data_IF_150558501991
#
_entry.id   IF_150558501991
#
_cell.length_a   1.000
_cell.length_b   1.000
_cell.length_c   1.000
_cell.angle_alpha   90.00
_cell.angle_beta   90.00
_cell.angle_gamma   90.00
#
_symmetry.space_group_name_H-M   'P 1'
#
loop_
_entity.id
_entity.type
_entity.pdbx_description
1 polymer ?
#
# COMPACT_ATOMS: atom_id res chain seq x y z
N UNK A 1 -23.34 -36.99 -5.02
CA UNK A 1 -21.97 -36.39 -5.80
C UNK A 1 -21.16 -35.58 -4.60
N UNK A 2 -20.09 -36.57 -3.86
CA UNK A 2 -19.22 -35.79 -2.77
C UNK A 2 -18.27 -34.86 -3.14
N UNK A 3 -18.59 -33.83 -2.05
CA UNK A 3 -17.30 -32.88 -1.97
C UNK A 3 -16.16 -33.32 -2.20
N UNK A 4 -14.97 -32.49 -2.91
CA UNK A 4 -13.41 -32.53 -2.74
C UNK A 4 -12.97 -32.04 -1.32
N UNK A 5 -12.70 -33.05 -0.70
CA UNK A 5 -11.47 -32.51 0.57
C UNK A 5 -10.29 -31.69 -0.50
N UNK A 6 -10.14 -30.60 0.35
CA UNK A 6 -9.09 -29.92 0.13
C UNK A 6 -8.27 -29.50 1.40
N UNK A 7 -7.66 -31.04 1.65
CA UNK A 7 -6.41 -30.71 2.97
C UNK A 7 -4.80 -30.43 2.23
N UNK A 8 -4.92 -29.32 1.63
CA UNK A 8 -3.37 -28.76 2.08
C UNK A 8 -2.72 -28.24 2.70
N UNK A 9 -1.40 -28.94 3.43
CA UNK A 9 -0.70 -28.60 4.46
C UNK A 9 0.13 -27.86 4.22
N UNK A 10 0.04 -26.17 4.80
CA UNK A 10 0.90 -25.04 4.68
C UNK A 10 2.22 -25.02 5.29
N UNK A 11 3.13 -25.78 4.49
CA UNK A 11 4.56 -25.58 4.71
C UNK A 11 5.13 -24.26 5.63
N UNK A 12 5.36 -24.27 6.78
CA UNK A 12 6.16 -23.56 7.37
C UNK A 12 7.32 -22.99 7.28
N UNK A 13 7.67 -22.62 6.27
CA UNK A 13 9.25 -22.31 6.09
C UNK A 13 9.98 -21.01 6.31
N UNK A 14 10.25 -20.69 7.77
CA UNK A 14 10.42 -19.74 8.37
C UNK A 14 11.14 -19.63 9.37
N UNK A 15 11.74 -21.33 9.89
CA UNK A 15 12.81 -21.77 11.23
C UNK A 15 13.87 -22.62 10.77
N UNK A 16 14.98 -22.12 9.49
CA UNK A 16 15.62 -22.61 9.12
C UNK A 16 16.85 -21.97 9.02
N UNK A 17 17.08 -20.50 9.63
CA UNK A 17 17.93 -19.39 9.34
C UNK A 17 18.56 -18.81 11.01
N UNK A 18 17.95 -19.58 12.23
CA UNK A 18 18.19 -19.26 13.02
C UNK A 18 19.47 -19.82 13.95
N UNK A 19 19.54 -21.20 13.25
CA UNK A 19 20.83 -21.99 13.77
C UNK A 19 21.90 -22.48 13.61
N UNK A 20 22.46 -21.51 12.43
CA UNK A 20 23.97 -21.50 11.45
C UNK A 20 24.62 -20.88 12.14
N UNK A 21 24.59 -19.81 13.24
CA UNK A 21 25.72 -18.96 13.80
C UNK A 21 26.35 -19.14 15.44
N UNK A 22 25.93 -20.57 15.81
CA UNK A 22 26.48 -20.70 16.78
C UNK A 22 27.36 -22.13 17.46
N UNK A 23 27.77 -22.31 15.71
CA UNK A 23 28.75 -24.04 15.50
C UNK A 23 30.37 -23.09 15.82
N UNK A 24 30.35 -22.03 15.12
CA UNK A 24 31.85 -21.18 14.56
C UNK A 24 32.81 -20.53 15.55
N UNK A 25 32.78 -20.66 16.86
CA UNK A 25 33.30 -19.92 17.80
C UNK A 25 34.51 -21.30 18.98
N UNK A 26 33.82 -22.24 18.41
CA UNK A 26 34.32 -23.85 19.47
C UNK A 26 36.09 -23.37 18.84
N UNK A 27 36.67 -23.50 17.72
CA UNK A 27 37.69 -24.26 17.35
C UNK A 27 38.70 -22.86 16.96
N UNK A 28 39.12 -21.86 18.07
CA UNK A 28 40.24 -21.58 18.05
C UNK A 28 40.48 -20.71 19.04
N UNK A 29 41.25 -22.38 19.48
CA UNK A 29 42.23 -22.28 20.96
C UNK A 29 43.58 -23.48 20.41
N UNK A 30 44.48 -22.88 20.13
CA UNK A 30 45.77 -24.06 19.65
C UNK A 30 46.22 -23.95 21.41
N UNK A 31 46.56 -24.86 21.81
CA UNK A 31 47.17 -25.69 22.93
C UNK A 31 48.27 -26.59 22.86
N UNK A 32 49.29 -25.33 22.90
CA UNK A 32 50.65 -25.77 22.75
C UNK A 32 51.16 -25.10 23.85
N UNK A 33 51.49 -26.40 24.42
CA UNK A 33 52.51 -26.62 25.51
C UNK A 33 54.16 -26.15 24.94
N UNK A 34 55.29 -25.88 25.74
CA UNK A 34 56.34 -26.11 25.78
C UNK A 34 56.69 -25.37 26.91
N UNK A 35 57.40 -25.82 28.39
CA UNK A 35 58.34 -25.26 29.24
C UNK A 35 59.51 -24.87 28.52
N UNK A 36 59.64 -23.85 28.76
CA UNK A 36 61.03 -22.78 29.55
C UNK A 36 61.10 -22.03 30.31
N UNK A 37 62.40 -22.28 31.01
CA UNK A 37 62.41 -21.83 32.58
C UNK A 37 62.60 -20.20 33.27
N UNK A 38 61.57 -19.70 33.80
CA UNK A 38 61.96 -18.39 34.70
C UNK A 38 63.37 -17.96 34.97
N UNK A 39 63.86 -16.73 34.55
CA UNK A 39 65.00 -16.20 35.33
C UNK A 39 64.08 -15.42 36.44
N UNK A 40 64.19 -14.97 37.26
CA UNK A 40 63.91 -14.46 38.36
C UNK A 40 64.40 -13.00 38.17
N UNK A 41 63.79 -12.40 38.01
CA UNK A 41 64.17 -10.88 38.37
C UNK A 41 63.12 -9.94 39.28
N UNK A 42 63.39 -10.03 40.51
CA UNK A 42 62.37 -9.29 41.46
C UNK A 42 62.59 -7.80 41.39
N UNK A 43 61.20 -6.84 41.46
CA UNK A 43 60.96 -5.59 41.74
C UNK A 43 61.10 -4.53 40.70
N UNK A 44 60.29 -3.62 41.26
CA UNK A 44 59.84 -2.55 40.84
C UNK A 44 59.30 -2.25 39.33
N UNK A 45 58.17 -2.67 39.20
CA UNK A 45 57.44 -1.55 38.10
C UNK A 45 55.93 -1.15 39.09
N UNK A 46 55.93 0.30 39.03
CA UNK A 46 54.43 1.10 39.77
C UNK A 46 53.37 0.14 39.96
N UNK A 47 52.35 0.45 40.87
CA UNK A 47 51.20 0.34 40.94
C UNK A 47 50.44 1.25 40.58
N UNK A 48 50.43 1.43 39.47
CA UNK A 48 49.19 1.67 37.98
C UNK A 48 48.11 0.95 38.26
N UNK A 49 47.36 1.43 39.34
CA UNK A 49 45.96 0.73 39.96
C UNK A 49 44.95 0.40 38.98
N UNK A 50 45.72 -1.03 38.53
CA UNK A 50 44.48 -1.75 37.51
C UNK A 50 42.77 -1.54 38.91
N UNK A 51 42.06 -1.12 37.89
CA UNK A 51 40.44 -0.90 38.41
C UNK A 51 40.26 -2.29 39.12
N UNK A 52 39.73 -2.47 40.34
CA UNK A 52 39.58 -3.55 40.77
C UNK A 52 38.63 -4.44 39.91
N UNK A 53 38.96 -5.51 39.23
CA UNK A 53 38.15 -6.57 38.58
C UNK A 53 36.44 -7.04 39.15
N UNK A 54 36.59 -6.70 40.16
CA UNK A 54 35.17 -6.55 40.99
C UNK A 54 34.52 -5.10 40.71
N UNK A 55 35.05 -4.15 40.85
CA UNK A 55 34.31 -2.65 40.51
C UNK A 55 34.11 -2.49 38.83
N UNK A 56 35.27 -2.89 37.83
CA UNK A 56 34.29 -3.26 36.49
C UNK A 56 33.11 -4.01 36.55
N UNK A 57 33.03 -5.37 36.72
CA UNK A 57 32.11 -6.53 36.68
C UNK A 57 30.65 -5.21 37.67
N UNK A 58 30.38 -4.82 38.79
CA UNK A 58 29.72 -4.57 39.46
C UNK A 58 29.03 -3.02 38.50
N UNK A 59 29.85 -2.67 37.98
CA UNK A 59 29.94 -1.15 36.99
C UNK A 59 29.01 -1.46 35.36
N UNK A 60 29.45 -3.20 34.66
CA UNK A 60 29.10 -3.29 33.49
C UNK A 60 27.98 -4.49 34.21
N UNK A 61 27.58 -4.82 34.97
CA UNK A 61 26.08 -5.47 35.96
C UNK A 61 25.11 -4.26 35.89
N UNK A 62 25.52 -3.24 36.42
CA UNK A 62 24.43 -2.20 36.99
C UNK A 62 24.33 -1.07 34.95
N UNK A 63 25.20 -0.98 34.58
CA UNK A 63 25.02 -0.88 32.97
C UNK A 63 24.20 -1.72 31.81
N UNK A 64 24.46 -3.25 32.16
CA UNK A 64 23.45 -4.11 31.56
C UNK A 64 22.19 -3.99 32.14
N UNK A 65 21.85 -3.95 33.24
CA UNK A 65 20.25 -3.52 33.81
C UNK A 65 19.97 -2.49 33.50
N UNK A 66 20.33 -1.29 33.31
CA UNK A 66 20.21 -0.23 32.47
C UNK A 66 19.75 -0.26 31.35
N UNK A 67 20.40 -0.90 30.22
CA UNK A 67 20.25 -1.16 29.43
C UNK A 67 18.67 -2.00 29.27
N UNK A 68 19.11 -3.17 29.98
CA UNK A 68 17.52 -4.06 30.07
C UNK A 68 16.08 -2.91 30.01
N UNK A 69 16.08 -2.18 31.45
CA UNK A 69 15.24 -1.95 32.00
C UNK A 69 14.69 -0.52 30.41
N UNK A 70 15.66 -0.08 29.63
CA UNK A 70 15.60 0.80 29.00
C UNK A 70 14.75 0.22 27.25
N UNK A 71 15.67 -1.15 27.04
CA UNK A 71 15.08 -1.91 26.34
C UNK A 71 13.52 -2.02 26.86
N UNK A 72 13.00 -2.51 27.84
CA UNK A 72 11.46 -2.93 27.97
C UNK A 72 10.83 -2.37 28.19
N UNK A 73 11.49 -0.12 28.60
CA UNK A 73 10.52 0.54 28.05
C UNK A 73 10.02 0.80 26.78
N UNK A 74 11.20 0.77 26.20
CA UNK A 74 11.00 1.07 24.24
C UNK A 74 10.54 0.04 23.73
N UNK A 75 10.59 -1.72 24.46
CA UNK A 75 9.48 -2.19 23.30
C UNK A 75 7.91 -1.89 23.96
N UNK A 76 7.61 -1.64 25.49
CA UNK A 76 6.40 -1.63 25.65
C UNK A 76 5.51 -0.12 25.35
N UNK A 77 6.41 1.01 24.93
CA UNK A 77 6.23 2.07 23.92
C UNK A 77 6.14 1.46 22.77
N UNK A 78 6.26 0.88 22.18
CA UNK A 78 6.50 0.35 20.65
C UNK A 78 5.57 -0.46 20.08
N UNK A 79 4.69 -1.12 21.53
CA UNK A 79 3.60 -1.82 21.53
C UNK A 79 2.41 -1.47 21.79
N UNK A 80 2.47 -0.43 22.23
CA UNK A 80 1.97 0.75 22.70
C UNK A 80 1.48 1.72 21.34
N UNK A 81 2.45 2.11 21.46
CA UNK A 81 2.35 3.15 19.79
C UNK A 81 1.96 1.94 18.61
N UNK A 82 1.87 0.95 18.48
CA UNK A 82 1.59 -0.30 17.52
C UNK A 82 -0.10 -0.10 17.87
N UNK A 83 -0.13 -0.09 18.38
CA UNK A 83 -2.22 -0.48 18.98
C UNK A 83 -2.77 0.73 18.83
N UNK A 84 -2.01 1.58 19.05
CA UNK A 84 -2.72 2.99 19.06
C UNK A 84 -2.64 3.73 17.31
N UNK A 85 -1.34 3.55 16.68
CA UNK A 85 -1.11 3.70 15.37
C UNK A 85 -2.62 2.82 14.46
N UNK A 86 -3.05 1.66 15.12
CA UNK A 86 -3.66 0.91 14.21
C UNK A 86 -5.09 1.27 14.55
N UNK A 87 -5.52 1.24 15.76
CA UNK A 87 -7.02 2.67 16.64
C UNK A 87 -6.78 3.69 15.43
N UNK A 88 -6.43 4.58 15.35
CA UNK A 88 -6.30 5.87 14.82
C UNK A 88 -6.58 5.49 12.90
N UNK A 89 -5.92 4.37 12.71
CA UNK A 89 -5.95 4.32 11.39
C UNK A 89 -7.17 4.12 10.91
N UNK A 90 -7.99 3.17 11.29
CA UNK A 90 -9.44 2.28 11.78
C UNK A 90 -10.27 3.27 11.85
N UNK A 91 -9.95 4.37 12.93
CA UNK A 91 -10.74 5.48 13.11
C UNK A 91 -10.77 7.12 11.67
N UNK A 92 -9.55 7.04 11.12
CA UNK A 92 -9.60 7.74 10.09
C UNK A 92 -10.12 7.04 8.96
N UNK A 93 -10.35 5.36 8.77
CA UNK A 93 -10.81 5.00 7.84
C UNK A 93 -12.45 5.00 7.61
N UNK A 94 -13.23 4.43 9.01
CA UNK A 94 -14.40 4.87 9.24
C UNK A 94 -15.02 6.59 9.02
N UNK A 95 -14.08 7.40 9.70
CA UNK A 95 -14.12 8.82 9.50
C UNK A 95 -14.31 9.28 7.78
N UNK A 96 -13.17 8.66 6.90
CA UNK A 96 -13.46 9.32 5.73
C UNK A 96 -14.27 8.79 4.94
N UNK A 97 -14.84 7.01 4.88
CA UNK A 97 -15.35 6.24 4.21
C UNK A 97 -17.02 7.41 4.59
N UNK A 98 -17.50 7.69 6.26
CA UNK A 98 -18.82 8.33 6.44
C UNK A 98 -18.78 9.40 6.15
N UNK A 99 -17.63 10.70 5.77
CA UNK A 99 -17.98 11.69 4.63
C UNK A 99 -18.21 11.42 3.26
N UNK A 100 -17.61 10.84 2.66
CA UNK A 100 -18.00 10.07 1.50
C UNK A 100 -20.07 9.96 1.73
N UNK A 101 -20.04 9.17 2.29
CA UNK A 101 -21.69 8.63 2.21
C UNK A 101 -22.51 9.85 2.61
N UNK A 102 -21.83 10.38 3.56
CA UNK A 102 -22.73 11.78 3.58
C UNK A 102 -22.84 12.82 2.47
N UNK A 103 -21.77 12.82 1.55
CA UNK A 103 -22.11 13.77 0.42
C UNK A 103 -23.07 12.87 -0.74
N UNK A 104 -23.24 11.75 -0.46
CA UNK A 104 -24.22 11.13 -1.31
C UNK A 104 -25.32 10.62 -1.33
N UNK A 105 -25.45 10.83 0.09
CA UNK A 105 -27.16 10.37 0.01
C UNK A 105 -28.13 11.81 0.00
N UNK A 106 -27.67 13.30 -0.25
CA UNK A 106 -28.40 13.73 -1.17
C UNK A 106 -28.63 13.29 -2.34
N UNK A 107 -27.49 12.36 -3.20
CA UNK A 107 -28.16 12.35 -4.52
C UNK A 107 -29.00 11.12 -4.44
N UNK A 108 -29.15 10.45 -3.33
CA UNK A 108 -29.60 9.42 -3.04
C UNK A 108 -30.86 9.55 -3.15
N UNK A 109 -31.53 10.70 -2.20
CA UNK A 109 -32.66 11.59 -1.91
C UNK A 109 -33.20 12.14 -3.53
N UNK A 110 -32.34 12.77 -4.14
CA UNK A 110 -32.76 13.05 -5.25
C UNK A 110 -33.08 12.43 -6.30
N UNK A 111 -32.33 11.08 -6.35
CA UNK A 111 -32.82 9.70 -7.27
C UNK A 111 -34.16 9.03 -7.01
N UNK A 112 -34.14 9.18 -5.39
CA UNK A 112 -35.42 8.84 -5.17
C UNK A 112 -36.94 9.63 -5.37
N UNK A 113 -36.45 10.73 -5.44
CA UNK A 113 -37.59 12.02 -5.63
C UNK A 113 -38.07 12.17 -7.19
N UNK A 114 -36.47 11.68 -8.17
CA UNK A 114 -36.99 12.02 -9.55
C UNK A 114 -37.93 10.44 -9.93
N UNK A 115 -37.65 9.26 -8.95
CA UNK A 115 -38.36 8.04 -9.56
C UNK A 115 -39.74 7.97 -8.98
N UNK A 116 -39.86 8.75 -7.94
CA UNK A 116 -41.29 9.45 -7.46
C UNK A 116 -42.14 9.98 -8.49
N UNK A 117 -41.55 11.09 -9.16
CA UNK A 117 -42.40 11.75 -10.24
C UNK A 117 -42.33 11.20 -11.60
N UNK A 118 -41.42 9.99 -12.24
CA UNK A 118 -41.79 9.12 -13.08
C UNK A 118 -42.62 8.48 -13.13
N UNK A 119 -43.40 7.85 -11.39
CA UNK A 119 -44.33 7.31 -11.64
C UNK A 119 -45.81 7.81 -11.76
N UNK A 120 -45.86 9.13 -12.05
CA UNK A 120 -46.82 10.13 -12.21
C UNK A 120 -47.36 9.77 -13.79
N UNK A 121 -48.33 9.32 -13.94
CA UNK A 121 -49.05 9.65 -15.33
C UNK A 121 -49.09 10.30 -16.45
N UNK A 122 -48.63 11.40 -16.11
CA UNK A 122 -48.21 12.88 -17.17
C UNK A 122 -46.82 13.73 -17.00
N UNK A 123 -45.83 12.83 -16.56
CA UNK A 123 -44.77 13.18 -16.63
C UNK A 123 -43.79 12.95 -18.27
N UNK A 124 -43.12 14.72 -18.59
CA UNK A 124 -43.21 14.70 -19.96
C UNK A 124 -41.67 14.02 -19.78
N UNK A 125 -41.49 13.22 -20.65
CA UNK A 125 -39.77 12.28 -20.67
C UNK A 125 -38.35 13.59 -21.05
N UNK A 126 -38.75 14.32 -21.39
CA UNK A 126 -37.59 15.31 -21.23
C UNK A 126 -37.23 16.14 -20.18
N UNK A 127 -38.60 16.56 -19.44
CA UNK A 127 -38.06 17.09 -18.09
C UNK A 127 -37.76 15.69 -16.66
N UNK A 128 -37.94 14.65 -17.39
CA UNK A 128 -37.49 13.39 -16.58
C UNK A 128 -35.70 13.38 -16.69
N UNK A 129 -35.63 13.02 -18.20
CA UNK A 129 -34.13 13.29 -18.65
C UNK A 129 -33.29 14.35 -18.31
N UNK A 130 -34.01 15.56 -17.82
CA UNK A 130 -32.91 16.87 -17.31
C UNK A 130 -32.83 16.61 -15.98
N UNK A 131 -34.02 16.08 -15.11
CA UNK A 131 -33.65 15.87 -13.64
C UNK A 131 -32.54 14.86 -13.20
N UNK A 132 -32.42 13.74 -14.20
CA UNK A 132 -31.37 12.78 -13.92
C UNK A 132 -29.90 12.93 -13.97
N UNK A 133 -30.08 14.00 -15.62
CA UNK A 133 -28.79 14.70 -15.88
C UNK A 133 -28.45 15.37 -14.29
N UNK A 134 -29.03 15.99 -13.93
CA UNK A 134 -28.77 16.77 -12.66
C UNK A 134 -28.16 16.42 -11.71
N UNK A 135 -29.02 15.14 -11.13
CA UNK A 135 -28.59 14.05 -10.36
C UNK A 135 -27.02 13.54 -10.46
N UNK A 136 -27.41 13.08 -11.64
CA UNK A 136 -25.31 12.73 -12.55
C UNK A 136 -24.94 13.47 -12.34
N UNK A 137 -24.72 14.94 -12.61
CA UNK A 137 -24.09 15.92 -12.21
C UNK A 137 -23.43 16.53 -10.70
N UNK A 138 -24.29 16.07 -10.12
CA UNK A 138 -24.83 16.27 -8.44
C UNK A 138 -23.84 15.29 -8.15
N UNK A 139 -23.65 14.17 -8.42
CA UNK A 139 -23.11 12.68 -8.08
C UNK A 139 -21.44 12.90 -8.22
N UNK A 140 -21.10 13.70 -9.68
CA UNK A 140 -19.92 13.23 -10.29
C UNK A 140 -19.38 14.51 -9.31
N UNK A 141 -20.00 15.56 -9.19
CA UNK A 141 -19.39 17.04 -7.88
C UNK A 141 -19.07 16.39 -6.61
N UNK A 142 -19.98 15.68 -6.16
CA UNK A 142 -19.90 15.05 -4.75
C UNK A 142 -18.73 14.40 -4.89
N UNK A 143 -18.34 13.60 -5.93
CA UNK A 143 -17.31 12.33 -6.05
C UNK A 143 -16.20 13.22 -6.04
N UNK A 144 -16.25 14.11 -7.27
CA UNK A 144 -14.51 15.19 -7.34
C UNK A 144 -14.39 15.95 -6.11
N UNK A 145 -15.23 16.24 -5.13
CA UNK A 145 -14.86 17.16 -4.04
C UNK A 145 -14.09 16.06 -2.92
N UNK A 146 -13.89 14.87 -3.43
CA UNK A 146 -13.19 13.40 -2.71
C UNK A 146 -11.77 13.27 -3.31
N UNK A 147 -11.25 14.39 -4.73
CA UNK A 147 -10.77 14.00 -5.48
C UNK A 147 -10.74 12.69 -6.35
N UNK A 148 -11.86 12.77 -6.90
CA UNK A 148 -12.48 11.57 -7.90
C UNK A 148 -11.92 12.66 -8.60
N UNK A 149 -11.25 12.10 -10.32
CA UNK A 149 -11.13 12.88 -11.12
C UNK A 149 -11.47 11.51 -12.43
N UNK A 150 -12.30 12.29 -13.55
CA UNK A 150 -12.65 11.27 -14.52
C UNK A 150 -12.09 11.37 -15.33
N UNK A 151 -11.31 10.28 -16.25
CA UNK A 151 -10.26 10.05 -17.60
C UNK A 151 -11.39 9.78 -18.72
N UNK A 152 -11.08 10.97 -19.49
CA UNK A 152 -11.98 11.00 -20.80
C UNK A 152 -11.32 11.07 -21.85
N UNK A 153 -10.09 10.42 -22.54
CA UNK A 153 -8.89 11.02 -23.28
C UNK A 153 -9.89 11.10 -24.64
N UNK A 154 -10.44 11.77 -25.59
CA UNK A 154 -10.79 11.86 -26.97
C UNK A 154 -10.20 12.56 -27.47
N UNK A 155 -9.47 12.12 -28.68
CA UNK A 155 -8.86 12.99 -29.32
C UNK A 155 -7.53 13.33 -28.61
N UNK A 156 -6.67 12.45 -27.75
CA UNK A 156 -5.50 12.69 -26.89
C UNK A 156 -4.55 11.51 -27.51
N UNK A 157 -3.63 11.45 -27.32
CA UNK A 157 -2.23 10.61 -27.39
C UNK A 157 -2.66 9.08 -26.45
N UNK A 158 -2.62 7.83 -26.87
CA UNK A 158 -3.03 6.74 -25.86
C UNK A 158 -1.98 6.78 -25.07
N UNK A 159 -1.92 6.77 -23.73
CA UNK A 159 -1.18 6.27 -22.65
C UNK A 159 -1.32 5.05 -22.18
N UNK A 160 -0.58 3.99 -21.86
CA UNK A 160 -0.73 2.70 -21.59
C UNK A 160 -1.10 2.86 -20.09
N UNK A 161 -0.43 3.50 -19.67
CA UNK A 161 -0.51 4.17 -17.69
C UNK A 161 -2.00 4.18 -17.08
N UNK A 162 -3.31 4.69 -18.02
CA UNK A 162 -4.27 5.62 -18.12
C UNK A 162 -5.28 5.02 -18.61
N UNK A 163 -5.14 4.22 -20.07
CA UNK A 163 -5.63 3.88 -21.10
C UNK A 163 -5.58 2.33 -21.06
N UNK A 164 -7.07 1.83 -21.37
CA UNK A 164 -6.88 -0.29 -22.23
C UNK A 164 -7.44 0.55 -23.64
N UNK A 165 -6.61 0.25 -24.46
CA UNK A 165 -7.11 -0.13 -25.65
C UNK A 165 -8.07 -1.88 -25.65
N UNK A 166 -9.26 -1.39 -26.30
CA UNK A 166 -10.05 -2.70 -26.55
C UNK A 166 -10.27 -2.80 -28.17
N UNK A 167 -9.90 -1.90 -29.21
CA UNK A 167 -9.80 -1.95 -30.28
C UNK A 167 -9.08 -0.91 -30.99
N UNK A 168 -8.56 -1.09 -32.06
CA UNK A 168 -8.02 -0.52 -33.27
C UNK A 168 -9.58 -0.07 -34.19
N UNK A 169 -9.66 1.07 -34.63
CA UNK A 169 -10.00 1.38 -35.97
C UNK A 169 -9.54 2.61 -36.82
N UNK A 170 -10.29 2.25 -38.08
CA UNK A 170 -9.00 2.95 -39.15
C UNK A 170 -10.54 5.05 -38.94
N UNK A 171 -9.42 6.09 -38.72
CA UNK A 171 -10.08 7.16 -38.85
C UNK A 171 -9.39 8.11 -40.04
N UNK A 172 -10.02 8.95 -40.21
CA UNK A 172 -9.13 9.89 -41.18
C UNK A 172 -9.00 11.40 -40.32
N UNK A 173 -9.86 11.49 -39.44
CA UNK A 173 -10.23 12.72 -38.69
C UNK A 173 -9.55 12.74 -37.43
N UNK A 174 -9.06 11.39 -37.11
CA UNK A 174 -8.11 11.39 -35.86
C UNK A 174 -6.77 10.67 -35.94
N UNK A 175 -5.57 10.97 -35.77
CA UNK A 175 -3.64 10.71 -35.92
C UNK A 175 -4.16 9.49 -35.65
N UNK A 176 -3.04 8.69 -36.41
CA UNK A 176 -2.68 7.00 -35.28
C UNK A 176 -2.37 7.32 -34.03
N UNK A 177 -2.63 6.31 -33.23
CA UNK A 177 -2.32 6.36 -31.58
C UNK A 177 -3.13 6.69 -30.85
N UNK A 178 -3.93 7.86 -31.45
CA UNK A 178 -5.07 8.49 -30.11
C UNK A 178 -6.50 7.92 -30.24
N UNK A 179 -6.68 8.19 -29.14
CA UNK A 179 -8.27 7.56 -28.65
C UNK A 179 -9.59 8.33 -29.53
N UNK A 180 -9.87 7.88 -30.15
CA UNK A 180 -11.12 8.11 -31.13
C UNK A 180 -12.26 7.86 -30.66
N UNK A 181 -12.64 7.06 -29.79
CA UNK A 181 -14.18 8.09 -28.56
C UNK A 181 -13.48 6.46 -27.52
N UNK A 182 -14.17 6.47 -26.26
CA UNK A 182 -14.29 5.95 -24.84
C UNK A 182 -15.50 5.23 -24.37
N UNK A 183 -15.20 4.06 -24.74
CA UNK A 183 -15.94 3.15 -24.37
C UNK A 183 -16.38 3.37 -23.08
N UNK A 184 -15.56 3.02 -21.96
CA UNK A 184 -15.73 2.95 -20.39
C UNK A 184 -14.62 4.17 -20.20
N UNK A 185 -15.17 5.22 -19.08
CA UNK A 185 -14.69 6.15 -18.37
C UNK A 185 -13.47 5.42 -17.47
N UNK A 186 -12.70 5.95 -17.28
CA UNK A 186 -11.39 6.01 -16.40
C UNK A 186 -11.65 6.83 -15.62
N UNK A 187 -10.95 6.07 -13.82
CA UNK A 187 -11.64 7.24 -12.88
C UNK A 187 -9.75 7.34 -12.25
N UNK A 188 -9.37 8.18 -11.37
CA UNK A 188 -8.38 8.72 -10.55
C UNK A 188 -8.49 9.21 -9.51
N UNK A 189 -8.16 8.46 -8.43
CA UNK A 189 -8.35 9.12 -6.71
C UNK A 189 -7.12 9.78 -6.60
N UNK A 190 -6.67 11.02 -5.79
CA UNK A 190 -5.61 11.86 -5.65
C UNK A 190 -4.53 11.40 -6.48
N UNK A 191 -4.45 11.16 -7.83
CA UNK A 191 -3.09 10.74 -8.27
C UNK A 191 -3.34 9.14 -8.72
N UNK A 192 -4.05 8.51 -7.68
CA UNK A 192 -3.50 7.06 -8.06
C UNK A 192 -4.98 6.62 -8.77
N UNK A 193 -4.24 5.68 -10.10
CA UNK A 193 -5.51 5.16 -11.27
C UNK A 193 -6.27 3.88 -10.23
N UNK A 194 -7.52 4.23 -10.41
CA UNK A 194 -8.82 3.35 -9.81
C UNK A 194 -9.25 2.14 -10.92
N UNK A 195 -9.37 2.84 -11.79
CA UNK A 195 -9.68 2.31 -13.45
C UNK A 195 -9.01 2.70 -14.75
N UNK A 196 -8.71 1.93 -15.41
CA UNK A 196 -8.23 2.89 -16.92
C UNK A 196 -9.03 3.37 -17.86
N UNK A 197 -9.48 4.00 -18.30
CA UNK A 197 -10.36 4.17 -19.45
C UNK A 197 -10.24 3.62 -20.33
N UNK A 198 -11.16 2.47 -21.06
CA UNK A 198 -11.18 1.58 -22.02
C UNK A 198 -12.11 2.49 -23.23
N UNK A 199 -10.76 2.70 -24.23
CA UNK A 199 -10.70 3.56 -25.59
C UNK A 199 -10.93 2.02 -26.49
N UNK A 200 -11.08 2.77 -27.89
CA UNK A 200 -10.99 2.76 -29.14
C UNK A 200 -9.79 3.54 -29.76
N UNK A 201 -8.44 2.77 -30.19
CA UNK A 201 -7.47 3.97 -30.90
C UNK A 201 -7.19 4.22 -32.37
N UNK A 202 -7.10 5.49 -33.11
CA UNK A 202 -7.59 4.90 -33.89
C UNK A 202 -6.13 4.51 -34.87
N UNK A 203 -6.48 3.99 -35.40
CA UNK A 203 -5.07 3.26 -36.58
C UNK A 203 -4.53 4.43 -37.86
N UNK A 204 -5.16 5.25 -37.65
CA UNK A 204 -4.99 5.92 -38.98
C UNK A 204 -5.45 6.09 -40.24
N UNK A 205 -6.26 6.86 -41.17
CA UNK A 205 -6.84 6.25 -42.14
C UNK A 205 -6.46 5.15 -42.89
N UNK A 206 -7.75 4.79 -43.45
CA UNK A 206 -7.77 3.25 -43.80
C UNK A 206 -6.75 3.12 -44.81
N UNK A 207 -6.33 2.14 -45.02
CA UNK A 207 -5.23 1.78 -46.33
C UNK A 207 -6.03 1.29 -47.34
N UNK A 208 -6.04 1.86 -48.30
CA UNK A 208 -7.08 1.49 -49.63
C UNK A 208 -6.39 -0.14 -49.73
N UNK A 209 -7.36 -0.94 -49.54
CA UNK A 209 -7.27 -2.65 -49.51
C UNK A 209 -6.84 -3.08 -51.43
N UNK A 210 -5.50 -3.15 -51.56
CA UNK A 210 -5.38 -3.33 -52.76
C UNK A 210 -5.94 -4.41 -53.36
N UNK A 211 -6.36 -3.89 -54.60
CA UNK A 211 -7.18 -5.60 -55.61
C UNK A 211 -5.72 -6.10 -55.81
#
# INVERSE_FOLDING_TARGET
>A
MPEPDNNDPVTNSTAATANASRKDIADLVPVGGDKAPVPDAAAQAGAVGQPDLTVQLAAAKAEAAANFDRFMRAMADLENFRRRSVRERDELRATVTGRVFEDIFPVLDNLALALAAAKQSEVDVKSLVGGVEMVLAQLKSALASHGLKEIVPVGQPFDPHQHEAISHQPSADVKEEHVLTVIRTGYSLNGRLLRPASVVVSSGPAKPVGK
#
